data_IF_894362704765
#
_entry.id   IF_894362704765
#
_cell.length_a   1.000
_cell.length_b   1.000
_cell.length_c   1.000
_cell.angle_alpha   90.00
_cell.angle_beta   90.00
_cell.angle_gamma   90.00
#
_symmetry.space_group_name_H-M   'P 1'
#
loop_
_entity.id
_entity.type
_entity.pdbx_description
1 polymer ?
#
# COMPACT_ATOMS: atom_id res chain seq x y z
N UNK A 1 10.22 14.85 43.68
CA UNK A 1 11.06 13.92 42.82
C UNK A 1 10.67 13.16 42.00
N UNK A 2 10.26 13.31 40.66
CA UNK A 2 9.93 12.25 40.20
C UNK A 2 11.11 11.36 39.32
N UNK A 3 11.34 10.09 40.01
CA UNK A 3 12.06 9.29 38.85
C UNK A 3 11.83 8.69 37.41
N UNK A 4 11.84 9.31 36.82
CA UNK A 4 11.50 8.83 35.07
C UNK A 4 12.29 7.82 34.59
N UNK A 5 10.99 6.57 34.90
CA UNK A 5 11.35 5.56 34.19
C UNK A 5 12.43 4.95 32.67
N UNK A 6 13.74 5.34 33.11
CA UNK A 6 14.35 4.97 31.48
C UNK A 6 13.94 4.08 31.43
N UNK A 7 12.92 3.92 29.95
CA UNK A 7 13.06 2.42 28.82
C UNK A 7 14.80 2.23 28.45
N UNK A 8 14.78 1.13 29.21
CA UNK A 8 16.21 0.64 28.91
C UNK A 8 16.17 0.19 27.33
N UNK A 9 16.88 1.44 26.30
CA UNK A 9 17.17 1.37 25.08
C UNK A 9 18.57 0.50 24.60
N UNK A 10 18.41 -0.86 24.59
CA UNK A 10 19.33 -1.61 23.96
C UNK A 10 19.55 -1.74 22.71
N UNK A 11 21.04 -1.55 22.30
CA UNK A 11 21.28 -1.88 21.05
C UNK A 11 21.03 -3.32 20.81
N UNK A 12 20.42 -3.97 19.52
CA UNK A 12 20.21 -5.86 19.51
C UNK A 12 20.46 -5.60 17.68
N UNK A 13 20.98 -6.74 17.20
CA UNK A 13 20.93 -7.87 16.69
C UNK A 13 20.08 -8.71 16.09
N UNK A 14 19.66 -9.33 14.96
CA UNK A 14 19.19 -9.94 14.66
C UNK A 14 19.47 -11.38 14.98
N UNK A 15 18.64 -11.87 16.25
CA UNK A 15 19.49 -12.91 16.89
C UNK A 15 19.74 -12.51 18.13
N UNK A 16 19.33 -11.46 18.69
CA UNK A 16 19.82 -11.15 20.12
C UNK A 16 18.63 -11.75 21.33
N UNK A 17 19.17 -11.91 22.36
CA UNK A 17 17.71 -12.49 23.16
C UNK A 17 17.33 -10.76 23.44
N UNK A 18 16.23 -10.67 23.60
CA UNK A 18 15.59 -9.32 24.38
C UNK A 18 14.58 -9.80 25.47
N UNK A 19 14.11 -10.97 25.63
CA UNK A 19 13.17 -11.63 26.64
C UNK A 19 12.99 -13.03 26.68
N UNK A 20 11.91 -12.98 27.69
CA UNK A 20 10.89 -14.57 27.93
C UNK A 20 9.47 -14.46 27.81
N UNK A 21 8.74 -14.96 26.75
CA UNK A 21 7.80 -15.31 27.16
C UNK A 21 6.61 -14.87 28.65
N UNK A 22 6.98 -15.71 29.49
CA UNK A 22 6.43 -15.41 30.52
C UNK A 22 6.29 -14.81 31.38
N UNK A 23 7.18 -13.65 31.10
CA UNK A 23 7.89 -12.12 31.18
C UNK A 23 7.03 -10.90 30.50
N UNK A 24 6.97 -10.98 29.11
CA UNK A 24 6.76 -10.33 28.00
C UNK A 24 6.00 -11.02 26.88
N UNK A 25 5.35 -9.74 26.26
CA UNK A 25 4.64 -10.43 24.71
C UNK A 25 5.19 -9.98 23.72
N UNK A 26 5.73 -10.62 22.59
CA UNK A 26 6.46 -10.41 21.37
C UNK A 26 5.54 -9.56 20.57
N UNK A 27 5.93 -8.55 20.42
CA UNK A 27 5.75 -6.93 19.48
C UNK A 27 6.57 -6.95 18.48
N UNK A 28 6.59 -5.52 18.00
CA UNK A 28 7.03 -5.60 16.55
C UNK A 28 8.60 -5.54 16.79
N UNK A 29 9.02 -6.26 15.27
CA UNK A 29 10.56 -6.54 15.55
C UNK A 29 10.94 -7.52 16.04
N UNK A 30 10.41 -8.03 17.33
CA UNK A 30 10.82 -9.44 17.76
C UNK A 30 10.16 -10.98 17.34
N UNK A 31 10.66 -11.85 16.94
CA UNK A 31 10.29 -13.39 17.32
C UNK A 31 10.04 -14.33 18.55
N UNK A 32 9.30 -15.29 18.57
CA UNK A 32 9.23 -16.89 19.60
C UNK A 32 10.13 -17.30 18.95
N UNK A 33 11.25 -17.63 19.85
CA UNK A 33 11.59 -19.37 19.75
C UNK A 33 11.98 -20.49 21.07
N UNK A 34 11.30 -21.33 21.14
CA UNK A 34 11.56 -22.00 22.26
C UNK A 34 11.54 -21.47 24.26
N UNK A 35 10.38 -20.44 23.68
CA UNK A 35 9.84 -19.46 25.09
C UNK A 35 10.71 -18.37 25.31
N UNK A 36 11.45 -18.39 24.22
CA UNK A 36 12.18 -16.79 24.60
C UNK A 36 12.05 -16.02 23.34
N UNK A 37 11.87 -14.53 24.00
CA UNK A 37 12.14 -13.81 22.49
C UNK A 37 13.05 -12.96 22.23
N UNK A 38 13.07 -13.21 20.62
CA UNK A 38 14.45 -12.58 19.89
C UNK A 38 13.99 -11.67 19.16
N UNK A 39 15.15 -10.74 18.73
CA UNK A 39 15.34 -9.65 18.22
C UNK A 39 14.82 -10.14 16.71
N UNK A 40 14.56 -9.65 15.23
CA UNK A 40 14.26 -10.12 13.99
C UNK A 40 14.90 -8.73 13.34
N UNK A 41 15.08 -7.60 14.53
CA UNK A 41 15.69 -6.66 13.52
C UNK A 41 16.99 -5.93 13.92
N UNK A 42 17.53 -5.23 13.18
CA UNK A 42 19.41 -4.37 13.61
C UNK A 42 18.89 -3.12 14.64
N UNK A 43 18.39 -2.61 15.62
CA UNK A 43 18.06 -1.27 16.35
C UNK A 43 18.26 -1.42 17.78
N UNK A 44 16.92 -0.45 18.74
CA UNK A 44 16.88 -0.54 19.74
C UNK A 44 15.80 -0.99 20.34
N UNK A 45 15.94 -2.21 21.36
CA UNK A 45 14.74 -2.60 21.71
C UNK A 45 14.08 -1.90 22.96
N UNK A 46 12.68 -1.75 22.98
CA UNK A 46 11.90 -1.06 23.45
C UNK A 46 11.51 -1.74 24.82
N UNK A 47 11.27 -2.14 26.03
CA UNK A 47 10.45 -2.88 26.78
C UNK A 47 9.32 -2.45 27.68
N UNK A 48 8.14 -1.73 27.16
CA UNK A 48 6.92 -1.72 28.20
C UNK A 48 6.71 -2.54 29.14
N UNK A 49 6.65 -2.42 30.20
CA UNK A 49 6.66 -3.12 31.84
C UNK A 49 5.42 -2.66 31.66
N UNK A 50 4.74 -1.31 31.55
CA UNK A 50 3.16 -1.63 31.76
C UNK A 50 2.18 -3.23 30.81
N UNK A 51 2.57 -2.27 29.51
CA UNK A 51 2.30 -3.38 29.00
C UNK A 51 3.08 -4.89 28.96
N UNK A 52 3.45 -5.09 29.46
CA UNK A 52 4.90 -6.12 29.26
C UNK A 52 4.76 -6.84 27.75
N UNK A 53 5.31 -5.65 26.93
CA UNK A 53 5.68 -5.57 25.70
C UNK A 53 6.92 -5.50 25.34
N UNK A 54 7.66 -6.08 24.48
CA UNK A 54 8.76 -6.05 23.80
C UNK A 54 9.33 -6.05 22.29
N UNK A 55 9.68 -4.65 22.11
CA UNK A 55 9.06 -4.28 20.42
C UNK A 55 11.05 -4.05 19.94
N UNK A 56 11.12 -3.94 18.90
CA UNK A 56 12.65 -3.31 17.95
C UNK A 56 12.23 -2.45 17.20
N UNK A 57 12.96 -1.30 17.48
CA UNK A 57 12.97 -0.76 16.86
C UNK A 57 14.12 -0.39 15.35
N UNK A 58 13.88 -0.71 14.43
CA UNK A 58 14.97 -0.77 13.48
C UNK A 58 15.75 0.47 13.21
N UNK A 59 17.07 0.19 13.44
CA UNK A 59 17.37 1.93 12.37
C UNK A 59 17.90 1.34 11.18
N UNK A 60 17.44 0.23 10.49
CA UNK A 60 17.84 -0.23 8.80
C UNK A 60 16.28 0.16 8.19
N UNK A 61 16.61 0.25 7.02
CA UNK A 61 15.22 0.61 5.81
C UNK A 61 15.00 -0.58 6.56
N UNK A 62 13.15 -0.65 7.02
CA UNK A 62 12.29 -1.65 7.16
C UNK A 62 11.46 -1.72 6.01
N UNK A 63 11.32 -2.93 4.81
CA UNK A 63 10.68 -2.76 3.78
C UNK A 63 9.15 -2.23 3.92
N UNK A 64 8.58 -1.51 3.58
CA UNK A 64 7.26 -0.88 3.13
C UNK A 64 6.00 -2.02 3.03
N UNK A 65 5.48 -2.51 3.84
CA UNK A 65 4.56 -3.48 2.91
C UNK A 65 2.98 -2.71 3.03
N UNK A 66 2.18 -3.29 2.05
CA UNK A 66 1.01 -2.77 1.92
C UNK A 66 0.11 -3.41 2.98
N UNK A 67 -0.51 -2.59 3.75
CA UNK A 67 -1.32 -2.74 5.17
C UNK A 67 -3.11 -2.87 4.40
N UNK A 68 -3.72 -3.83 4.78
CA UNK A 68 -4.81 -2.72 4.99
C UNK A 68 -5.54 -1.80 5.41
N UNK A 69 -6.55 -0.99 4.28
CA UNK A 69 -6.68 0.83 4.88
C UNK A 69 -6.16 1.25 4.38
N UNK A 70 -4.50 1.15 3.82
CA UNK A 70 -3.86 2.39 3.61
C UNK A 70 -4.22 2.49 1.85
N UNK A 71 -3.69 3.43 1.17
CA UNK A 71 -3.70 3.98 -0.01
C UNK A 71 -2.67 3.96 -0.50
N UNK A 72 -2.62 3.20 -1.95
CA UNK A 72 -1.46 3.13 -2.45
C UNK A 72 -1.55 3.79 -4.11
N UNK A 73 -0.43 4.10 -4.64
CA UNK A 73 -0.51 5.06 -6.06
C UNK A 73 0.46 3.24 -7.03
N UNK A 74 -0.05 3.40 -7.85
CA UNK A 74 0.20 1.79 -8.61
C UNK A 74 -0.06 2.57 -10.28
N UNK A 75 0.56 1.59 -11.12
CA UNK A 75 0.52 1.77 -12.70
C UNK A 75 -0.34 0.45 -12.92
N UNK A 76 -1.41 0.36 -13.71
CA UNK A 76 -2.09 -0.99 -14.55
C UNK A 76 -1.08 -1.11 -15.51
N UNK A 77 -1.15 -2.63 -15.30
CA UNK A 77 0.01 -3.22 -15.85
C UNK A 77 -0.51 -3.73 -16.92
N UNK A 78 -1.90 -4.29 -16.55
CA UNK A 78 -3.07 -4.99 -17.41
C UNK A 78 -4.10 -5.54 -17.12
N UNK A 79 -5.32 -5.25 -18.08
CA UNK A 79 -6.70 -5.43 -17.71
C UNK A 79 -7.29 -6.92 -18.49
N UNK A 80 -8.18 -7.34 -17.55
CA UNK A 80 -9.10 -8.34 -18.04
C UNK A 80 -10.54 -7.95 -18.23
N UNK A 81 -11.29 -9.05 -18.53
CA UNK A 81 -12.51 -8.39 -18.31
C UNK A 81 -13.23 -7.82 -16.82
N UNK A 82 -12.92 -8.60 -16.18
CA UNK A 82 -13.19 -8.18 -14.90
C UNK A 82 -12.25 -7.88 -13.75
N UNK A 83 -10.78 -7.86 -14.12
CA UNK A 83 -9.40 -7.71 -12.91
C UNK A 83 -8.64 -6.86 -13.65
N UNK A 84 -8.50 -5.81 -13.30
CA UNK A 84 -7.35 -5.20 -13.29
C UNK A 84 -6.01 -5.39 -12.58
N UNK A 85 -4.64 -5.12 -13.33
CA UNK A 85 -3.80 -5.59 -12.44
C UNK A 85 -2.77 -4.51 -12.12
N UNK A 86 -2.50 -3.81 -11.25
CA UNK A 86 -1.88 -2.54 -10.90
C UNK A 86 -0.55 -2.77 -9.94
N UNK A 87 0.48 -2.51 -10.45
CA UNK A 87 1.70 -2.55 -9.96
C UNK A 87 1.67 -1.35 -9.01
N UNK A 88 1.73 -1.38 -7.74
CA UNK A 88 2.09 -0.85 -6.64
C UNK A 88 3.63 -0.27 -6.50
N UNK A 89 3.39 0.96 -6.61
CA UNK A 89 5.17 1.88 -6.56
C UNK A 89 5.27 2.87 -5.40
N UNK A 90 3.84 3.38 -4.61
CA UNK A 90 3.66 4.16 -3.46
C UNK A 90 2.89 3.57 -2.65
N UNK A 91 3.26 3.23 -1.12
CA UNK A 91 1.98 3.17 -0.20
C UNK A 91 2.04 4.18 0.82
N UNK A 92 0.84 5.29 0.89
CA UNK A 92 1.03 6.42 1.59
C UNK A 92 1.82 7.07 1.12
N UNK A 93 2.80 7.64 2.25
CA UNK A 93 4.14 8.62 1.55
C UNK A 93 5.04 8.29 1.07
N UNK A 94 5.26 6.79 1.53
CA UNK A 94 6.33 6.17 1.41
C UNK A 94 6.51 5.00 0.01
N UNK A 95 7.60 5.49 -0.90
CA UNK A 95 7.59 4.88 -2.35
C UNK A 95 8.47 3.28 -1.89
N UNK A 96 8.13 2.35 -2.13
CA UNK A 96 8.24 0.97 -2.66
C UNK A 96 9.72 0.36 -3.16
N UNK A 97 10.89 -0.01 -2.60
CA UNK A 97 12.00 -0.23 -3.35
C UNK A 97 11.78 -1.35 -4.14
N UNK A 98 10.60 -2.32 -4.22
CA UNK A 98 10.28 -3.52 -5.08
C UNK A 98 8.78 -3.16 -5.34
N UNK A 99 8.10 -3.01 -6.36
CA UNK A 99 6.62 -3.14 -6.64
C UNK A 99 6.05 -4.26 -6.29
N UNK A 100 4.95 -4.32 -5.47
CA UNK A 100 4.32 -5.35 -5.15
C UNK A 100 2.56 -5.08 -6.15
N UNK A 101 2.22 -6.31 -7.16
CA UNK A 101 1.37 -6.50 -7.90
C UNK A 101 -0.10 -6.82 -7.31
N UNK A 102 -0.85 -5.26 -6.45
CA UNK A 102 -2.43 -5.57 -6.47
C UNK A 102 -3.46 -5.91 -7.88
N UNK A 103 -4.39 -6.84 -6.92
CA UNK A 103 -5.15 -6.91 -8.10
C UNK A 103 -7.09 -6.12 -7.75
N UNK A 104 -7.29 -5.72 -8.31
CA UNK A 104 -8.95 -4.56 -8.74
C UNK A 104 -9.81 -5.52 -9.16
N UNK A 105 -10.67 -6.14 -8.54
CA UNK A 105 -11.60 -6.78 -8.98
C UNK A 105 -12.96 -5.69 -9.27
N UNK A 106 -13.75 -5.65 -10.96
CA UNK A 106 -14.78 -4.98 -11.00
C UNK A 106 -16.09 -4.49 -10.19
N UNK A 107 -16.26 -5.41 -9.29
CA UNK A 107 -17.06 -5.01 -8.38
C UNK A 107 -16.72 -3.98 -7.29
N UNK A 108 -15.23 -3.96 -7.14
CA UNK A 108 -14.39 -3.13 -6.42
C UNK A 108 -14.50 -1.84 -7.29
N UNK A 109 -14.71 -1.91 -8.20
CA UNK A 109 -13.51 -0.89 -9.31
C UNK A 109 -14.59 0.70 -9.19
N UNK A 110 -16.86 0.67 -9.17
CA UNK A 110 -17.32 1.82 -9.21
C UNK A 110 -18.21 1.39 -8.24
N UNK A 111 -19.60 2.38 -7.88
CA UNK A 111 -20.75 2.10 -7.10
C UNK A 111 -21.70 1.94 -8.39
N UNK A 112 -21.02 2.47 -9.63
CA UNK A 112 -22.08 1.99 -10.71
C UNK A 112 -21.42 0.55 -11.24
N UNK A 113 -22.75 -0.13 -12.15
CA UNK A 113 -22.36 -1.10 -12.79
C UNK A 113 -21.92 -1.84 -13.68
N UNK A 114 -20.41 -1.24 -13.92
CA UNK A 114 -19.69 -1.06 -15.05
C UNK A 114 -19.59 -2.39 -15.63
N UNK A 115 -19.90 -2.71 -17.14
CA UNK A 115 -20.03 -4.03 -17.69
C UNK A 115 -18.11 -4.75 -17.94
N UNK A 116 -17.33 -3.89 -18.36
CA UNK A 116 -16.16 -4.34 -18.48
C UNK A 116 -15.17 -3.35 -17.89
N UNK A 117 -14.23 -3.92 -17.10
CA UNK A 117 -12.86 -3.36 -16.63
C UNK A 117 -12.19 -2.29 -17.46
N UNK A 118 -12.10 -2.72 -19.21
CA UNK A 118 -11.36 -2.26 -19.77
C UNK A 118 -11.94 -0.45 -20.36
N UNK A 119 -13.43 0.02 -19.72
CA UNK A 119 -13.82 1.18 -19.97
C UNK A 119 -13.25 2.03 -18.93
N UNK A 120 -12.72 1.51 -17.42
CA UNK A 120 -12.44 2.17 -16.30
C UNK A 120 -11.09 2.27 -16.41
N UNK A 121 -10.60 1.20 -16.56
CA UNK A 121 -8.78 1.52 -16.63
C UNK A 121 -8.13 0.83 -17.77
N UNK A 122 -7.20 1.47 -18.06
CA UNK A 122 -6.34 0.79 -19.19
C UNK A 122 -4.76 0.59 -18.85
N UNK A 123 -3.47 0.03 -19.32
CA UNK A 123 -2.55 0.25 -19.34
C UNK A 123 -2.19 1.03 -19.17
N UNK A 124 -0.83 1.56 -18.25
CA UNK A 124 0.35 2.63 -17.94
C UNK A 124 -0.47 3.86 -17.43
N UNK A 125 -2.07 3.83 -16.91
CA UNK A 125 -2.78 4.61 -16.19
C UNK A 125 -2.01 4.82 -14.96
N UNK A 126 -1.63 5.84 -14.43
CA UNK A 126 -1.77 6.28 -12.82
C UNK A 126 -2.61 6.11 -11.80
N UNK A 127 -3.22 5.01 -10.85
CA UNK A 127 -4.09 4.91 -10.14
C UNK A 127 -3.90 5.03 -8.73
N UNK A 128 -4.69 5.48 -7.76
CA UNK A 128 -4.72 5.83 -6.45
C UNK A 128 -5.93 4.87 -6.10
N UNK A 129 -5.35 3.46 -5.11
CA UNK A 129 -6.19 2.77 -5.24
C UNK A 129 -6.20 2.72 -3.28
N UNK A 130 -7.12 1.79 -2.43
CA UNK A 130 -7.18 1.76 -1.25
C UNK A 130 -6.95 -0.10 -0.70
N UNK A 131 -6.04 -0.51 -0.17
CA UNK A 131 -6.31 -1.74 -0.02
C UNK A 131 -7.51 -2.65 0.72
N UNK A 132 -7.58 -3.35 0.51
CA UNK A 132 -8.62 -4.06 1.67
C UNK A 132 -8.45 -4.93 2.23
N UNK A 133 -7.74 -6.05 1.95
CA UNK A 133 -7.45 -6.95 1.87
C UNK A 133 -5.90 -7.88 1.27
N UNK A 134 -5.01 -8.36 2.24
CA UNK A 134 -3.89 -8.73 2.46
C UNK A 134 -3.99 -10.06 2.50
N UNK A 135 -5.25 -10.97 2.38
CA UNK A 135 -5.06 -12.10 2.51
C UNK A 135 -4.70 -13.24 1.70
N UNK A 136 -3.64 -14.20 1.95
CA UNK A 136 -3.19 -15.54 1.44
C UNK A 136 -1.89 -14.86 0.31
N UNK A 137 -1.18 -13.60 0.40
CA UNK A 137 -0.58 -13.17 -0.64
C UNK A 137 -1.19 -12.41 -1.34
N UNK A 138 -2.42 -12.69 -1.99
CA UNK A 138 -3.26 -11.62 -2.51
C UNK A 138 -3.78 -10.11 -1.97
N UNK A 139 -2.73 -9.32 -2.94
CA UNK A 139 -3.03 -7.70 -2.08
C UNK A 139 -4.07 -7.21 -3.30
N UNK A 140 -5.50 -7.13 -2.41
CA UNK A 140 -7.36 -6.76 -3.02
C UNK A 140 -7.12 -5.46 -2.93
N UNK A 141 -7.25 -4.94 -3.71
CA UNK A 141 -7.50 -3.03 -4.44
C UNK A 141 -9.11 -2.97 -4.34
N UNK A 142 -9.16 -1.64 -3.92
CA UNK A 142 -11.24 -0.81 -3.87
C UNK A 142 -10.30 0.29 -4.82
N UNK A 143 -11.13 0.79 -5.52
CA UNK A 143 -11.28 2.37 -5.93
C UNK A 143 -12.15 2.93 -5.64
N UNK A 144 -13.66 2.70 -4.55
CA UNK A 144 -14.71 2.74 -3.96
C UNK A 144 -14.12 3.98 -3.47
N UNK A 145 -14.51 5.09 -3.64
CA UNK A 145 -14.14 6.31 -2.97
C UNK A 145 -14.08 7.75 -4.06
N UNK A 146 -14.39 9.25 -3.25
CA UNK A 146 -14.37 10.37 -4.10
C UNK A 146 -12.16 10.70 -4.69
N UNK A 147 -11.62 10.14 -3.74
CA UNK A 147 -9.98 10.72 -4.11
C UNK A 147 -9.38 9.14 -4.78
N UNK A 148 -10.40 8.23 -5.33
CA UNK A 148 -9.82 7.07 -5.36
C UNK A 148 -9.75 6.85 -7.35
N UNK A 149 -8.84 6.24 -8.30
CA UNK A 149 -9.76 6.25 -9.11
C UNK A 149 -7.73 6.66 -10.06
N UNK A 150 -8.27 6.64 -11.39
CA UNK A 150 -6.82 7.07 -12.26
C UNK A 150 -6.63 8.58 -12.06
N UNK A 151 -5.42 9.49 -11.58
CA UNK A 151 -4.86 10.32 -11.49
C UNK A 151 -4.57 10.72 -12.63
N UNK A 152 -3.49 10.31 -13.69
CA UNK A 152 -3.39 10.24 -15.05
C UNK A 152 -3.83 8.91 -16.12
N UNK A 153 -4.03 9.62 -17.18
CA UNK A 153 -3.98 8.67 -18.48
C UNK A 153 -3.73 8.89 -19.15
N UNK A 154 -3.41 8.29 -20.48
CA UNK A 154 -2.83 8.18 -21.52
C UNK A 154 -3.60 8.07 -22.42
N UNK A 155 -3.69 8.37 -23.83
CA UNK A 155 -4.60 7.74 -24.94
C UNK A 155 -4.40 7.02 -25.45
N UNK A 156 -5.26 5.84 -25.68
CA UNK A 156 -5.18 4.40 -26.25
C UNK A 156 -4.48 4.65 -27.28
N UNK A 157 -4.97 5.70 -28.37
CA UNK A 157 -4.28 5.74 -29.71
C UNK A 157 -3.06 6.38 -29.77
N UNK A 158 -2.68 7.68 -29.51
CA UNK A 158 -1.44 7.99 -29.85
C UNK A 158 -0.47 8.37 -28.77
N UNK A 159 -0.99 7.53 -27.26
CA UNK A 159 -0.07 7.52 -26.41
C UNK A 159 0.08 9.24 -25.34
N UNK A 160 -0.55 10.03 -26.20
CA UNK A 160 -0.37 11.88 -25.50
C UNK A 160 -1.40 11.55 -24.17
N UNK A 161 -0.88 12.43 -23.34
CA UNK A 161 -1.79 12.52 -21.98
C UNK A 161 -2.82 13.12 -22.64
N UNK A 162 -3.82 12.80 -21.75
CA UNK A 162 -5.38 12.62 -22.18
C UNK A 162 -5.85 14.21 -20.94
N UNK A 163 -6.10 15.18 -21.29
CA UNK A 163 -7.02 16.31 -20.39
C UNK A 163 -8.71 15.78 -20.00
N UNK A 164 -9.41 16.34 -19.12
CA UNK A 164 -10.40 16.67 -18.79
C UNK A 164 -11.53 17.63 -19.10
N UNK A 165 -12.66 16.74 -19.66
CA UNK A 165 -13.54 17.96 -20.24
C UNK A 165 -14.79 17.34 -19.99
N UNK A 166 -15.45 18.72 -19.00
CA UNK A 166 -16.96 17.99 -18.87
C UNK A 166 -17.10 16.49 -18.59
N UNK A 167 -16.14 15.99 -17.51
CA UNK A 167 -15.80 14.57 -16.96
C UNK A 167 -15.31 13.44 -17.78
N UNK A 168 -15.03 13.94 -19.42
CA UNK A 168 -14.68 12.92 -20.31
C UNK A 168 -13.05 13.10 -20.71
N UNK A 169 -12.21 12.37 -21.03
CA UNK A 169 -11.02 12.42 -21.03
C UNK A 169 -11.11 12.39 -22.99
N UNK A 170 -10.47 14.00 -23.04
CA UNK A 170 -10.00 14.18 -24.35
C UNK A 170 -8.42 14.21 -24.83
N UNK A 171 -8.06 13.28 -25.60
CA UNK A 171 -6.75 13.57 -26.17
C UNK A 171 -7.26 14.89 -27.01
N UNK A 172 -6.02 16.01 -27.39
CA UNK A 172 -6.00 17.57 -27.73
C UNK A 172 -5.36 16.61 -28.82
N UNK A 173 -4.59 15.89 -29.07
CA UNK A 173 -3.72 15.48 -30.28
C UNK A 173 -4.36 14.86 -31.64
N UNK A 174 -5.31 13.20 -31.13
CA UNK A 174 -5.68 12.44 -31.85
C UNK A 174 -7.40 12.91 -32.16
N UNK A 175 -7.97 13.83 -30.99
CA UNK A 175 -9.34 13.94 -30.45
C UNK A 175 -10.21 12.68 -30.08
N UNK A 176 -9.33 11.52 -29.72
CA UNK A 176 -9.97 10.56 -28.96
C UNK A 176 -10.72 11.06 -28.08
N UNK A 177 -11.79 10.84 -27.18
CA UNK A 177 -12.54 10.59 -26.22
C UNK A 177 -12.74 9.68 -25.57
N UNK A 178 -12.17 9.37 -24.33
CA UNK A 178 -12.36 8.05 -23.60
C UNK A 178 -13.00 8.12 -22.58
N UNK A 179 -13.39 7.24 -21.67
CA UNK A 179 -14.19 7.29 -20.14
C UNK A 179 -13.51 6.87 -19.13
N UNK A 180 -13.07 6.76 -18.01
CA UNK A 180 -12.45 6.76 -16.90
C UNK A 180 -12.52 6.55 -15.82
N UNK A 181 -12.41 5.91 -14.55
CA UNK A 181 -12.70 5.99 -13.30
C UNK A 181 -11.63 7.31 -12.64
N UNK A 182 -12.25 8.44 -13.08
CA UNK A 182 -11.48 9.90 -12.48
C UNK A 182 -11.34 9.84 -10.98
N UNK A 183 -10.26 10.35 -9.82
CA UNK A 183 -10.04 10.77 -9.16
C UNK A 183 -10.76 12.26 -9.18
N UNK A 184 -10.69 12.97 -7.45
CA UNK A 184 -11.22 13.99 -8.16
C UNK A 184 -10.03 14.62 -8.17
N UNK A 185 -8.41 14.63 -8.23
CA UNK A 185 -7.64 15.30 -8.11
C UNK A 185 -6.69 14.79 -9.16
N UNK A 186 -7.39 14.57 -10.47
CA UNK A 186 -6.69 14.15 -11.71
C UNK A 186 -5.98 14.92 -12.45
N UNK A 187 -4.80 14.98 -12.47
CA UNK A 187 -3.62 16.19 -12.99
C UNK A 187 -3.32 17.20 -12.33
N UNK A 188 -3.55 17.03 -11.01
CA UNK A 188 -3.16 18.01 -9.49
C UNK A 188 -1.54 17.66 -9.07
#
# INVERSE_FOLDING_TARGET
MSKRNIAREEFVVPGSRVGVVEEFIPGKGTYERDGYIYSGFTGYASIDPAAKRVEVNPKTKVPTLPMEGQNVLGFVVGVQDKIALINIVKVEDKPLSTPFTGILHISSSSPNYERNMSEIFKPLDLVRAKVISTSEGLIRLTTVGRNLGVLRAYCSNCGYPLTITRRLLKCRRCNNVERRKLAEDYLR
#
